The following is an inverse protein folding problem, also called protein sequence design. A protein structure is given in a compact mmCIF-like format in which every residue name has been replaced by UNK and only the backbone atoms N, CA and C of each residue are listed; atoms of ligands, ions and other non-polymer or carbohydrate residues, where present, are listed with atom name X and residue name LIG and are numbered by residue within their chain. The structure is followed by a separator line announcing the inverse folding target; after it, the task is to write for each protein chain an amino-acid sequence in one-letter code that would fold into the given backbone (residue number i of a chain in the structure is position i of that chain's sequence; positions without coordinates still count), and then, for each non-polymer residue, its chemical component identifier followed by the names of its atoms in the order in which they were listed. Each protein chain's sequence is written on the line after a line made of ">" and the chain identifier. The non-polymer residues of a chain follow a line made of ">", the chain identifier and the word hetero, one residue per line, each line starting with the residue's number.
data_IF_402200733063
#
_entry.id   IF_402200733063
#
_cell.length_a   1.000
_cell.length_b   1.000
_cell.length_c   1.000
_cell.angle_alpha   90.00
_cell.angle_beta   90.00
_cell.angle_gamma   90.00
#
_symmetry.space_group_name_H-M   'P 1'
#
loop_
_entity.id
_entity.type
_entity.pdbx_description
1 polymer ?
#
# COMPACT_ATOMS: atom_id res chain seq x y z
N UNK A 1 6.48 20.83 -1.54
CA UNK A 1 5.76 20.33 -2.55
C UNK A 1 5.69 20.74 -3.80
N UNK A 2 5.81 21.76 -3.76
CA UNK A 2 5.91 22.52 -5.33
C UNK A 2 7.72 22.72 -6.29
N UNK A 3 8.41 22.36 -5.08
CA UNK A 3 9.91 22.15 -5.08
C UNK A 3 10.13 20.81 -5.64
N UNK A 4 9.80 19.86 -5.41
CA UNK A 4 9.81 18.40 -5.35
C UNK A 4 9.10 18.19 -7.07
N UNK A 5 8.03 19.10 -7.16
CA UNK A 5 7.63 19.07 -8.43
C UNK A 5 8.12 19.54 -10.19
N UNK A 6 9.39 20.77 -9.33
CA UNK A 6 9.96 21.54 -10.31
C UNK A 6 11.34 20.16 -10.58
N UNK A 7 11.68 19.90 -9.60
CA UNK A 7 12.63 18.76 -10.06
C UNK A 7 12.06 17.37 -10.61
N UNK A 8 10.45 17.59 -10.98
CA UNK A 8 9.88 16.50 -11.80
C UNK A 8 9.48 15.43 -11.31
N UNK A 9 9.74 15.43 -9.81
CA UNK A 9 8.67 13.86 -9.22
C UNK A 9 7.50 13.93 -9.93
N UNK A 10 7.26 12.32 -9.83
CA UNK A 10 6.22 12.33 -10.27
C UNK A 10 4.80 12.01 -9.75
N UNK A 11 4.89 12.89 -8.31
CA UNK A 11 4.51 12.55 -7.00
C UNK A 11 4.78 12.81 -5.91
N UNK A 12 3.82 13.35 -5.09
CA UNK A 12 4.09 13.66 -3.68
C UNK A 12 3.55 12.37 -2.45
N UNK A 13 4.86 11.53 -2.54
CA UNK A 13 4.50 10.49 -1.55
C UNK A 13 4.32 10.86 -0.02
N UNK A 14 3.29 10.94 0.64
CA UNK A 14 3.38 10.73 1.68
C UNK A 14 3.26 9.37 2.37
N UNK A 15 4.61 9.44 3.20
CA UNK A 15 4.57 8.03 3.96
C UNK A 15 3.75 8.16 5.26
N UNK A 16 3.05 7.05 5.58
CA UNK A 16 2.71 7.58 6.96
C UNK A 16 1.75 8.61 7.77
N UNK A 17 1.34 9.00 7.20
CA UNK A 17 1.05 10.40 7.47
C UNK A 17 -0.33 10.68 8.37
N UNK A 18 -0.71 9.31 8.97
CA UNK A 18 -1.90 9.59 9.71
C UNK A 18 -2.32 10.67 10.43
N UNK A 19 -1.23 10.99 11.61
CA UNK A 19 -1.08 11.68 13.05
C UNK A 19 -1.00 12.76 12.20
N UNK A 20 -0.90 13.50 10.61
CA UNK A 20 -0.61 14.43 10.22
C UNK A 20 -1.67 14.96 9.39
N UNK A 21 -2.69 14.43 9.29
CA UNK A 21 -4.00 14.57 8.18
C UNK A 21 -4.35 16.06 8.30
N UNK A 22 -4.42 16.73 9.41
CA UNK A 22 -4.97 18.34 9.42
C UNK A 22 -4.14 18.97 8.69
N UNK A 23 -2.42 19.25 9.30
CA UNK A 23 -1.84 20.00 8.34
C UNK A 23 -1.52 19.70 7.06
N UNK A 24 -1.28 18.25 6.74
CA UNK A 24 -1.67 18.07 5.50
C UNK A 24 -2.59 18.29 4.50
N UNK A 25 -3.92 18.66 4.82
CA UNK A 25 -4.87 19.12 4.04
C UNK A 25 -4.87 20.52 3.83
N UNK A 26 -3.88 20.88 4.96
CA UNK A 26 -3.82 22.32 5.06
C UNK A 26 -2.75 22.72 3.83
N UNK A 27 -1.67 22.08 3.99
CA UNK A 27 -0.31 22.01 3.26
C UNK A 27 -0.89 22.07 1.57
N UNK A 28 -1.72 20.93 1.49
CA UNK A 28 -1.85 20.08 0.03
C UNK A 28 -2.67 21.49 -0.58
N UNK A 29 -3.63 21.78 0.09
CA UNK A 29 -4.57 23.16 -0.46
C UNK A 29 -3.90 24.08 -0.95
N UNK A 30 -2.95 24.17 0.06
CA UNK A 30 -1.85 25.85 -0.20
C UNK A 30 -1.29 25.52 -1.38
N UNK A 31 -0.88 24.68 -1.98
CA UNK A 31 0.19 24.08 -2.37
C UNK A 31 -0.52 23.95 -3.87
N UNK A 32 -2.03 22.92 -4.06
CA UNK A 32 -2.70 23.16 -5.48
C UNK A 32 -2.87 24.65 -5.75
N UNK A 33 -3.33 25.52 -4.84
CA UNK A 33 -3.79 27.26 -5.12
C UNK A 33 -2.31 27.58 -5.97
N UNK A 34 -0.81 27.24 -5.57
CA UNK A 34 -0.22 27.70 -5.88
C UNK A 34 0.58 26.88 -7.49
N UNK A 35 -0.21 25.82 -8.10
CA UNK A 35 0.30 25.23 -9.57
C UNK A 35 0.38 23.89 -9.00
N UNK A 36 0.50 23.37 -8.09
CA UNK A 36 0.74 22.14 -7.54
C UNK A 36 -0.34 21.07 -8.64
N UNK A 37 0.09 20.38 -9.55
CA UNK A 37 -0.32 19.42 -10.63
C UNK A 37 0.35 17.91 -10.40
N UNK A 38 1.04 17.49 -10.32
CA UNK A 38 1.31 16.31 -9.31
C UNK A 38 0.90 15.18 -8.78
N UNK A 39 0.39 13.90 -8.49
CA UNK A 39 -0.78 13.51 -7.74
C UNK A 39 0.11 13.42 -6.46
N UNK A 40 -0.75 13.23 -5.40
CA UNK A 40 -0.74 13.17 -4.00
C UNK A 40 -1.07 12.14 -3.73
N UNK A 41 -0.47 11.33 -3.38
CA UNK A 41 -0.52 9.92 -2.87
C UNK A 41 -0.05 9.33 -1.40
N UNK A 42 -1.26 9.05 -0.82
CA UNK A 42 -1.41 8.66 0.66
C UNK A 42 -0.88 6.97 1.05
N UNK A 43 0.57 6.89 1.19
CA UNK A 43 0.93 5.60 1.99
C UNK A 43 0.42 5.18 3.32
N UNK A 44 -0.33 4.25 3.13
CA UNK A 44 -0.43 4.18 5.13
C UNK A 44 -0.48 2.34 5.14
N UNK A 45 -0.11 2.15 6.21
CA UNK A 45 -0.88 0.63 6.87
C UNK A 45 -2.25 0.00 6.56
N UNK A 46 -3.19 0.58 5.90
CA UNK A 46 -4.24 0.39 5.88
C UNK A 46 -5.16 0.45 6.93
N UNK A 47 -4.69 0.67 8.50
CA UNK A 47 -5.44 0.79 10.11
C UNK A 47 -6.06 2.29 10.08
N UNK A 48 -6.43 2.65 9.20
CA UNK A 48 -6.90 4.01 9.21
C UNK A 48 -8.30 4.32 9.69
N UNK A 49 -8.88 5.20 10.55
CA UNK A 49 -10.38 5.11 10.61
C UNK A 49 -11.12 6.33 9.42
N UNK A 50 -12.23 5.46 8.94
CA UNK A 50 -13.15 6.20 7.92
C UNK A 50 -13.02 7.36 7.95
N UNK A 51 -13.56 7.80 9.13
CA UNK A 51 -13.96 9.32 10.02
C UNK A 51 -12.75 10.31 9.30
N UNK A 52 -11.39 9.97 9.03
CA UNK A 52 -10.00 10.37 8.60
C UNK A 52 -9.79 10.87 7.44
N UNK A 53 -10.36 9.54 7.00
CA UNK A 53 -10.20 9.12 5.40
C UNK A 53 -11.01 10.28 4.47
N UNK A 54 -12.50 10.34 5.47
CA UNK A 54 -13.30 11.43 4.40
C UNK A 54 -13.28 12.63 4.69
N UNK A 55 -11.94 13.16 5.58
CA UNK A 55 -11.45 14.66 5.52
C UNK A 55 -10.28 14.50 4.43
N UNK A 56 -9.94 13.60 4.20
CA UNK A 56 -9.06 13.40 2.67
C UNK A 56 -9.62 14.18 1.43
N UNK A 57 -10.93 13.57 0.86
CA UNK A 57 -11.68 13.61 0.06
C UNK A 57 -10.87 14.75 -0.92
N UNK A 58 -10.54 15.04 -2.32
CA UNK A 58 -10.48 16.03 -3.19
C UNK A 58 -8.85 16.45 -2.78
N UNK A 59 -8.26 16.27 -1.92
CA UNK A 59 -7.11 16.41 -1.01
C UNK A 59 -6.16 14.61 -1.42
N UNK A 60 -6.55 13.82 -1.85
CA UNK A 60 -5.59 12.70 -1.68
C UNK A 60 -5.70 12.26 -3.41
N UNK A 61 -5.10 12.31 -4.38
CA UNK A 61 -5.57 11.32 -5.91
C UNK A 61 -5.16 10.17 -5.67
N UNK A 62 -4.00 9.47 -4.91
CA UNK A 62 -4.03 7.59 -5.35
C UNK A 62 -3.70 7.36 -3.60
N UNK A 63 -4.51 6.69 -3.14
CA UNK A 63 -4.20 5.80 -2.28
C UNK A 63 -3.36 4.31 -2.24
N UNK A 64 -2.56 3.97 -1.34
CA UNK A 64 -1.60 3.42 -1.18
C UNK A 64 -1.82 2.74 0.11
N UNK A 65 -2.68 1.99 0.86
CA UNK A 65 -2.83 0.96 1.86
C UNK A 65 -1.91 -0.20 1.77
N UNK A 66 -1.54 -0.83 2.75
CA UNK A 66 -1.37 -2.50 3.05
C UNK A 66 -2.68 -3.10 3.19
N UNK A 67 -3.05 -4.29 3.12
CA UNK A 67 -3.45 -5.47 3.45
C UNK A 67 -2.66 -6.33 3.76
N UNK A 68 -2.43 -6.47 5.29
CA UNK A 68 -1.10 -7.19 5.78
C UNK A 68 -1.69 -8.52 6.39
N UNK A 69 -3.11 -8.63 7.16
CA UNK A 69 -3.83 -10.08 7.92
C UNK A 69 -5.00 -9.49 7.40
N UNK A 70 -5.79 -11.32 6.74
CA UNK A 70 -7.12 -11.47 6.87
C UNK A 70 -7.73 -11.76 8.36
N UNK A 71 -6.83 -12.24 8.86
CA UNK A 71 -6.65 -13.35 10.45
C UNK A 71 -6.50 -12.83 11.19
N UNK A 72 -7.70 -12.61 12.47
CA UNK A 72 -7.74 -11.74 13.99
C UNK A 72 -6.10 -12.30 14.13
N UNK A 73 -5.94 -13.79 14.31
CA UNK A 73 -5.19 -14.69 15.05
C UNK A 73 -3.68 -14.28 14.53
N UNK A 74 -3.55 -13.70 13.55
CA UNK A 74 -2.74 -13.42 12.74
C UNK A 74 -1.77 -12.24 13.40
N UNK A 75 -2.45 -11.02 12.72
CA UNK A 75 -3.04 -9.49 12.80
C UNK A 75 -2.78 -9.42 14.72
N UNK A 76 -3.61 -10.18 15.68
CA UNK A 76 -3.05 -9.72 16.82
C UNK A 76 -2.00 -10.22 17.26
N UNK A 77 -1.45 -11.77 16.71
CA UNK A 77 0.06 -12.45 17.19
C UNK A 77 1.07 -11.15 16.46
N UNK A 78 0.90 -10.54 15.10
CA UNK A 78 2.47 -9.61 14.96
C UNK A 78 2.34 -8.80 14.95
N UNK A 79 1.07 -7.90 15.04
CA UNK A 79 0.92 -6.72 15.03
C UNK A 79 -0.21 -5.91 16.18
N UNK A 80 -0.42 -6.79 17.17
CA UNK A 80 -1.58 -6.52 18.64
C UNK A 80 -3.15 -6.24 17.90
N UNK A 81 -3.35 -6.13 16.72
CA UNK A 81 -4.04 -5.73 16.22
C UNK A 81 -5.64 -6.97 15.87
N UNK A 82 -6.22 -6.95 17.23
CA UNK A 82 -7.05 -8.07 16.10
C UNK A 82 -8.31 -7.78 15.22
N UNK A 83 -8.60 -6.17 15.03
CA UNK A 83 -9.45 -6.13 14.42
C UNK A 83 -9.23 -5.47 13.14
N UNK A 84 -7.56 -5.91 12.92
CA UNK A 84 -6.99 -5.21 11.81
C UNK A 84 -7.90 -5.19 10.29
N UNK A 85 -8.19 -6.47 9.61
CA UNK A 85 -8.73 -6.67 8.85
C UNK A 85 -10.35 -6.29 8.72
N UNK A 86 -10.94 -5.90 9.59
CA UNK A 86 -12.59 -5.61 9.46
C UNK A 86 -11.87 -3.74 9.51
N UNK A 87 -10.95 -3.13 10.33
CA UNK A 87 -10.60 -1.71 9.98
C UNK A 87 -9.98 -1.30 8.60
N UNK A 88 -9.42 -2.65 8.35
CA UNK A 88 -8.66 -2.42 6.47
C UNK A 88 -9.44 -2.39 5.92
N UNK A 89 -10.50 -3.24 5.97
CA UNK A 89 -11.61 -3.55 4.87
C UNK A 89 -12.62 -2.08 4.92
N UNK A 90 -12.98 -1.30 6.17
CA UNK A 90 -13.73 -0.53 5.95
C UNK A 90 -13.11 1.01 5.33
N UNK A 91 -11.84 1.06 5.72
CA UNK A 91 -10.80 2.25 5.04
C UNK A 91 -10.50 1.44 3.34
N UNK A 92 -10.46 0.84 3.02
CA UNK A 92 -10.04 0.74 2.01
C UNK A 92 -11.60 0.36 1.21
N UNK A 93 -12.52 0.62 1.33
CA UNK A 93 -13.93 0.43 0.72
C UNK A 93 -14.05 2.21 1.09
N UNK A 94 -13.64 2.89 1.75
CA UNK A 94 -13.73 4.69 2.05
C UNK A 94 -12.73 5.14 0.64
N UNK A 95 -11.59 4.48 0.82
CA UNK A 95 -10.45 5.29 -0.36
C UNK A 95 -11.13 5.01 -1.63
N UNK A 96 -11.06 3.23 -2.10
CA UNK A 96 -11.93 3.28 -3.57
C UNK A 96 -13.13 3.63 -3.69
N UNK A 97 -14.41 4.42 -2.94
CA UNK A 97 -15.27 5.18 -2.84
C UNK A 97 -14.80 7.09 -3.47
N UNK A 98 -14.01 6.95 -2.68
CA UNK A 98 -12.81 8.68 -2.87
C UNK A 98 -12.41 8.50 -4.41
N UNK A 99 -11.55 7.50 -4.92
CA UNK A 99 -10.89 7.30 -5.77
C UNK A 99 -11.54 6.89 -7.32
N UNK A 100 -12.59 6.21 -7.17
CA UNK A 100 -13.28 5.32 -8.50
C UNK A 100 -12.09 4.10 -9.11
N UNK A 101 -12.29 4.14 -10.17
CA UNK A 101 -11.10 3.23 -11.10
C UNK A 101 -10.24 3.77 -11.12
N UNK A 102 -9.15 3.48 -10.86
CA UNK A 102 -7.58 3.53 -11.27
C UNK A 102 -7.11 4.34 -12.49
N UNK A 103 -6.94 5.83 -12.89
CA UNK A 103 -6.72 6.09 -14.03
C UNK A 103 -5.37 6.74 -14.07
N UNK A 104 -4.71 6.36 -15.24
CA UNK A 104 -3.10 6.43 -15.47
C UNK A 104 -2.94 7.58 -16.64
N UNK A 105 -1.58 7.91 -16.67
CA UNK A 105 -1.73 9.32 -17.69
C UNK A 105 -0.83 8.15 -19.12
N UNK A 106 -1.86 7.52 -19.92
CA UNK A 106 -0.84 6.86 -21.04
C UNK A 106 0.02 7.75 -21.71
N UNK A 107 1.82 7.75 -21.37
CA UNK A 107 2.45 8.20 -22.10
C UNK A 107 3.50 6.42 -23.09
N UNK A 108 4.12 6.65 -23.68
CA UNK A 108 4.50 6.15 -24.40
C UNK A 108 5.93 4.90 -23.88
N UNK A 109 6.24 4.84 -22.63
CA UNK A 109 6.75 4.79 -22.12
C UNK A 109 6.92 4.96 -20.28
N UNK A 110 5.79 5.36 -19.50
CA UNK A 110 5.73 5.32 -18.62
C UNK A 110 3.72 5.37 -18.22
N UNK A 111 3.45 4.35 -17.69
CA UNK A 111 2.36 4.44 -17.10
C UNK A 111 2.17 4.83 -15.82
N UNK A 112 1.89 6.14 -15.95
CA UNK A 112 2.06 7.08 -14.42
C UNK A 112 0.41 7.10 -13.54
N UNK A 113 -0.02 6.54 -12.79
CA UNK A 113 -1.14 6.43 -11.84
C UNK A 113 -1.19 8.21 -11.51
N UNK A 114 -2.70 8.46 -11.62
CA UNK A 114 -3.04 9.94 -11.93
C UNK A 114 -4.02 9.67 -10.51
N UNK A 115 -5.02 8.87 -10.23
CA UNK A 115 -6.19 8.77 -9.71
C UNK A 115 -6.08 7.36 -9.21
N UNK A 116 -6.53 6.74 -8.10
CA UNK A 116 -7.16 5.24 -7.76
C UNK A 116 -6.41 4.79 -6.49
N UNK A 117 -6.66 3.62 -6.22
CA UNK A 117 -6.12 2.67 -5.15
C UNK A 117 -5.56 1.82 -5.46
N UNK A 118 -4.14 1.34 -5.27
CA UNK A 118 -3.27 0.64 -4.97
C UNK A 118 -3.22 -0.32 -4.18
N UNK A 119 -3.79 -1.30 -3.51
CA UNK A 119 -3.57 -2.29 -2.55
C UNK A 119 -2.49 -3.35 -2.71
N UNK A 120 -1.33 -2.83 -1.13
CA UNK A 120 -0.33 -3.80 -1.47
C UNK A 120 -0.36 -4.81 -0.05
N UNK A 121 0.18 -5.94 -0.56
CA UNK A 121 0.08 -7.03 0.26
C UNK A 121 1.55 -7.64 0.42
N UNK A 122 2.20 -7.60 1.72
CA UNK A 122 3.15 -8.16 1.49
C UNK A 122 3.42 -9.24 2.55
N UNK A 123 3.68 -10.65 1.02
CA UNK A 123 3.81 -11.81 2.04
C UNK A 123 4.41 -12.19 2.71
N UNK A 124 3.64 -12.84 4.05
CA UNK A 124 4.93 -13.20 5.11
C UNK A 124 5.31 -14.89 5.11
N UNK A 125 6.15 -15.30 5.59
CA UNK A 125 6.68 -16.69 5.54
C UNK A 125 5.93 -17.53 6.03
N UNK A 126 5.32 -18.41 5.72
CA UNK A 126 3.71 -19.26 5.70
C UNK A 126 2.81 -18.72 6.52
N UNK A 127 2.29 -17.81 5.59
CA UNK A 127 0.99 -17.32 6.03
C UNK A 127 0.23 -17.34 4.67
N UNK A 128 0.59 -18.15 3.79
CA UNK A 128 0.15 -18.52 2.22
C UNK A 128 -1.57 -18.06 2.32
N UNK A 129 -1.87 -19.33 3.15
CA UNK A 129 -3.02 -19.12 3.20
C UNK A 129 -4.03 -17.80 3.51
N UNK A 130 -3.55 -17.08 4.43
CA UNK A 130 -3.96 -15.26 4.52
C UNK A 130 -3.80 -15.18 3.42
N UNK A 131 -2.62 -14.78 2.64
CA UNK A 131 -2.80 -14.11 1.85
C UNK A 131 -3.23 -14.75 0.51
N UNK A 132 -4.01 -15.84 0.31
CA UNK A 132 -4.64 -16.34 -0.45
C UNK A 132 -5.78 -15.46 -0.56
N UNK A 133 -6.53 -15.45 0.83
CA UNK A 133 -7.65 -15.21 1.44
C UNK A 133 -7.53 -13.55 0.96
N UNK A 134 -6.82 -13.16 1.40
CA UNK A 134 -6.82 -11.33 0.88
C UNK A 134 -6.28 -10.88 -0.33
N UNK A 135 -5.99 -11.64 -1.18
CA UNK A 135 -6.20 -11.56 -2.36
C UNK A 135 -7.36 -11.42 -2.89
N UNK A 136 -7.85 -12.98 -2.53
CA UNK A 136 -9.29 -13.18 -3.42
C UNK A 136 -10.28 -12.21 -2.83
N UNK A 137 -10.16 -11.83 -1.56
CA UNK A 137 -11.16 -10.92 -1.24
C UNK A 137 -10.80 -9.50 -1.90
N UNK A 138 -10.15 -8.77 -2.11
CA UNK A 138 -9.52 -7.72 -2.81
C UNK A 138 -10.45 -8.06 -4.30
N UNK A 139 -10.10 -9.18 -5.01
CA UNK A 139 -10.53 -9.27 -6.40
C UNK A 139 -11.70 -9.35 -6.50
N UNK A 140 -12.60 -10.60 -5.52
CA UNK A 140 -14.20 -10.59 -5.50
C UNK A 140 -14.44 -9.02 -5.12
N UNK A 141 -14.45 -8.35 -4.50
CA UNK A 141 -14.89 -7.01 -4.03
C UNK A 141 -14.97 -6.03 -4.68
N UNK A 142 -13.13 -5.76 -5.38
CA UNK A 142 -12.92 -4.54 -6.09
C UNK A 142 -12.79 -4.76 -7.66
N UNK A 143 -12.69 -6.09 -8.47
CA UNK A 143 -12.59 -6.42 -9.34
C UNK A 143 -11.39 -5.65 -10.12
N UNK A 144 -11.64 -4.86 -11.09
CA UNK A 144 -11.38 -3.88 -11.99
C UNK A 144 -10.82 -2.63 -11.44
N UNK A 145 -11.51 -2.21 -10.61
CA UNK A 145 -11.29 -0.94 -9.66
C UNK A 145 -10.06 -0.32 -9.13
N UNK A 146 -9.44 -1.95 -8.64
CA UNK A 146 -8.34 -1.51 -8.03
C UNK A 146 -7.05 -2.13 -8.60
N UNK A 147 -5.42 -1.39 -8.08
CA UNK A 147 -4.37 -2.48 -8.45
C UNK A 147 -4.23 -3.26 -7.25
N UNK A 148 -3.89 -4.28 -7.28
CA UNK A 148 -3.23 -5.16 -6.03
C UNK A 148 -1.69 -5.68 -6.42
N UNK A 149 -0.75 -5.12 -5.66
CA UNK A 149 0.82 -5.19 -5.56
C UNK A 149 1.42 -6.39 -4.49
N UNK A 150 1.87 -7.62 -4.98
CA UNK A 150 1.66 -8.69 -4.55
C UNK A 150 3.16 -8.26 -3.80
N UNK A 151 3.90 -8.25 -2.78
CA UNK A 151 5.10 -7.67 -2.56
C UNK A 151 5.91 -8.84 -2.11
N UNK A 152 7.50 -9.57 -2.16
CA UNK A 152 8.01 -10.16 -1.77
C UNK A 152 9.56 -10.08 -0.60
N UNK A 153 9.23 -8.47 -0.84
CA UNK A 153 10.58 -8.39 -0.35
C UNK A 153 10.34 -8.16 1.54
N UNK A 154 9.40 -9.24 2.20
CA UNK A 154 9.93 -9.27 3.79
C UNK A 154 11.37 -9.72 4.21
N UNK A 155 11.88 -8.97 5.02
CA UNK A 155 13.35 -8.88 5.69
C UNK A 155 12.97 -8.83 7.10
N UNK A 156 13.63 -10.10 7.89
CA UNK A 156 13.70 -10.41 9.34
C UNK A 156 14.39 -9.22 9.44
N UNK A 157 13.44 -8.81 10.96
CA UNK A 157 14.75 -7.89 12.01
C UNK A 157 15.25 -8.89 12.87
N UNK A 158 16.31 -7.83 13.24
CA UNK A 158 16.66 -8.46 14.54
C UNK A 158 16.41 -8.99 15.41
N UNK A 159 15.14 -8.82 16.09
CA UNK A 159 14.35 -9.38 17.18
C UNK A 159 13.12 -10.19 17.16
N UNK A 160 13.50 -11.30 16.00
CA UNK A 160 12.47 -12.03 15.90
C UNK A 160 12.47 -13.52 16.63
N UNK A 161 13.12 -13.47 17.99
CA UNK A 161 13.37 -14.49 18.62
C UNK A 161 11.89 -15.19 19.29
N UNK A 162 10.92 -14.19 19.34
CA UNK A 162 9.44 -14.61 19.89
C UNK A 162 8.65 -15.41 18.47
N UNK A 163 8.92 -15.12 17.25
CA UNK A 163 8.45 -15.30 16.03
C UNK A 163 9.44 -15.86 15.19
N UNK A 164 10.06 -17.38 15.79
CA UNK A 164 11.01 -17.50 14.54
C UNK A 164 10.52 -18.11 13.25
N UNK A 165 9.36 -18.16 12.85
CA UNK A 165 8.44 -18.52 11.27
C UNK A 165 8.93 -17.47 10.89
N UNK A 166 8.98 -16.41 10.93
CA UNK A 166 9.12 -15.26 10.46
C UNK A 166 10.41 -14.66 10.07
N UNK A 167 11.74 -15.44 11.31
CA UNK A 167 13.52 -15.54 11.22
C UNK A 167 13.61 -15.84 10.04
N UNK A 168 12.97 -15.63 8.76
CA UNK A 168 13.89 -15.76 7.31
C UNK A 168 12.85 -15.20 6.09
N UNK A 169 13.37 -15.30 5.17
CA UNK A 169 12.84 -14.47 3.83
C UNK A 169 11.48 -15.43 3.17
N UNK A 170 10.86 -15.30 2.65
CA UNK A 170 9.56 -15.72 1.70
C UNK A 170 10.86 -16.67 0.79
N UNK A 171 10.49 -17.72 0.13
CA UNK A 171 10.77 -18.24 -0.72
C UNK A 171 9.95 -18.26 -1.70
N UNK A 172 11.25 -18.28 -2.96
CA UNK A 172 10.44 -18.38 -4.49
C UNK A 172 9.52 -18.69 -4.66
N UNK A 173 9.30 -20.52 -3.95
CA UNK A 173 7.98 -21.02 -4.26
C UNK A 173 6.80 -20.89 -3.75
N UNK A 174 6.81 -20.08 -2.36
CA UNK A 174 6.00 -19.66 -1.70
C UNK A 174 5.06 -18.53 -2.17
N UNK A 175 5.91 -17.50 -2.98
CA UNK A 175 6.01 -16.25 -3.66
C UNK A 175 5.25 -16.73 -4.90
N UNK A 176 5.64 -17.39 -5.73
CA UNK A 176 5.23 -17.81 -7.43
C UNK A 176 3.51 -18.62 -6.90
N UNK A 177 3.76 -19.21 -5.99
CA UNK A 177 2.24 -19.88 -5.40
C UNK A 177 1.28 -19.20 -5.38
N UNK A 178 1.44 -17.81 -4.22
CA UNK A 178 0.35 -16.45 -4.74
C UNK A 178 0.47 -15.71 -5.45
N UNK A 179 1.26 -15.63 -6.73
CA UNK A 179 1.13 -15.24 -8.21
C UNK A 179 0.63 -16.24 -8.83
N UNK A 180 0.71 -17.89 -8.76
CA UNK A 180 0.21 -18.37 -9.76
C UNK A 180 -1.33 -18.12 -9.14
N UNK A 181 -1.34 -18.50 -8.35
CA UNK A 181 -2.97 -18.36 -7.60
C UNK A 181 -3.88 -17.13 -8.16
N UNK A 182 -3.50 -15.71 -7.91
CA UNK A 182 -3.76 -14.66 -8.61
C UNK A 182 -4.26 -14.52 -9.91
N UNK A 183 -3.80 -15.21 -10.33
CA UNK A 183 -3.65 -15.51 -12.31
C UNK A 183 -5.07 -16.43 -12.31
N UNK A 184 -4.70 -16.98 -11.28
CA UNK A 184 -6.09 -18.73 -11.61
C UNK A 184 -7.29 -17.98 -11.53
N UNK A 185 -7.33 -17.28 -9.98
CA UNK A 185 -8.70 -16.56 -9.71
C UNK A 185 -9.14 -15.28 -10.98
N UNK A 186 -8.19 -14.74 -12.25
CA UNK A 186 -8.52 -13.97 -12.96
C UNK A 186 -8.13 -12.47 -12.86
N UNK A 187 -6.99 -12.27 -11.91
CA UNK A 187 -6.08 -11.04 -11.55
C UNK A 187 -5.67 -10.16 -13.02
N UNK A 188 -6.39 -9.13 -13.64
CA UNK A 188 -4.99 -8.78 -14.57
C UNK A 188 -4.77 -7.34 -13.72
N UNK A 189 -4.99 -7.12 -13.15
CA UNK A 189 -4.57 -5.56 -12.22
C UNK A 189 -3.93 -5.58 -11.09
N UNK A 190 -2.62 -6.06 -11.56
CA UNK A 190 -1.62 -6.42 -10.44
C UNK A 190 -0.21 -5.80 -11.01
N UNK A 191 0.31 -5.80 -9.81
CA UNK A 191 1.95 -5.63 -9.91
C UNK A 191 2.42 -6.69 -8.85
N UNK A 192 3.57 -6.83 -10.04
CA UNK A 192 4.32 -8.38 -9.27
C UNK A 192 5.22 -8.03 -8.95
N UNK A 193 6.42 -8.41 -8.04
CA UNK A 193 8.11 -7.96 -7.98
C UNK A 193 8.55 -9.07 -8.82
N UNK A 194 9.27 -8.99 -9.67
CA UNK A 194 10.14 -9.60 -9.93
C UNK A 194 11.81 -9.43 -9.74
N UNK A 195 12.28 -10.38 -8.98
CA UNK A 195 13.68 -10.73 -8.82
C UNK A 195 13.87 -10.11 -7.77
N UNK A 196 15.50 -10.00 -6.99
CA UNK A 196 15.78 -9.50 -5.69
C UNK A 196 15.57 -8.12 -5.06
N UNK A 197 14.66 -7.51 -5.05
CA UNK A 197 13.84 -6.71 -4.60
C UNK A 197 14.26 -5.78 -3.70
N UNK A 198 14.50 -7.26 -2.04
CA UNK A 198 14.39 -7.44 -0.59
C UNK A 198 15.88 -7.02 -0.05
N UNK A 199 16.35 -5.75 -0.76
CA UNK A 199 18.17 -5.15 -0.21
C UNK A 199 17.39 -4.53 1.63
N UNK A 200 18.73 -4.68 2.30
CA UNK A 200 18.22 -3.70 3.32
C UNK A 200 18.50 -2.33 3.18
N UNK A 201 18.89 -2.12 2.11
CA UNK A 201 18.91 -0.53 1.34
C UNK A 201 18.09 0.12 1.35
N UNK A 202 16.55 -0.39 1.25
CA UNK A 202 15.52 -0.14 0.73
C UNK A 202 14.84 0.45 2.54
N UNK A 203 14.88 0.24 3.62
CA UNK A 203 14.97 0.83 4.75
C UNK A 203 15.99 2.01 5.15
N UNK A 204 15.38 3.20 5.45
CA UNK A 204 16.17 3.54 5.33
C UNK A 204 16.62 4.24 6.43
N UNK A 205 18.10 4.44 6.59
CA UNK A 205 18.73 4.78 8.08
C UNK A 205 17.67 6.23 8.78
N UNK A 206 17.30 6.01 9.66
CA UNK A 206 16.29 7.19 10.04
C UNK A 206 17.70 8.00 10.95
N UNK A 207 18.38 8.69 10.00
CA UNK A 207 19.65 9.75 10.83
C UNK A 207 18.85 10.66 10.38
N UNK A 208 17.76 11.05 10.42
CA UNK A 208 17.57 12.41 10.45
C UNK A 208 17.82 13.81 9.11
N UNK A 209 18.49 12.86 8.45
CA UNK A 209 18.84 13.87 7.14
C UNK A 209 17.78 14.20 6.45
N UNK A 210 17.52 15.64 6.37
CA UNK A 210 17.06 16.18 5.52
C UNK A 210 15.22 16.65 5.84
N UNK A 211 15.50 16.80 7.76
CA UNK A 211 14.43 17.57 8.20
C UNK A 211 14.58 18.66 8.73
#
# INVERSE_FOLDING_TARGET
>A
FLKLQQQKANNINLVTPTQYVLPIIAAVKKAKAQGLKIPVVYNTSGYERVETLKNLEGIVDVYLPDFKYMSPVLSKKYSHAPDYAEVAKAAIAEMVRQTGKAVFVNGEEDNLILSGTIVRHLTLPGCMADSMQIVKYLHDTYGDKIYISIMNQFTPLSNLEKYPELNRRITDEEYETLVDYAIDIGIENGFIQEGDTAEESFIPAFDCEGV
#
